data_IF_840060985709
#
_entry.id   IF_840060985709
#
_cell.length_a   1.000
_cell.length_b   1.000
_cell.length_c   1.000
_cell.angle_alpha   90.00
_cell.angle_beta   90.00
_cell.angle_gamma   90.00
#
_symmetry.space_group_name_H-M   'P 1'
#
loop_
_entity.id
_entity.type
_entity.pdbx_description
1 polymer ?
#
# COMPACT_ATOMS: atom_id res chain seq x y z
N UNK A 1 13.85 39.70 -38.80
CA UNK A 1 12.79 38.79 -39.35
C UNK A 1 12.69 37.52 -38.50
N UNK A 2 11.92 37.75 -37.19
CA UNK A 2 11.64 36.09 -36.34
C UNK A 2 11.21 35.29 -37.31
N UNK A 3 11.59 33.99 -36.89
CA UNK A 3 10.49 32.93 -37.79
C UNK A 3 9.55 32.06 -36.83
N UNK A 4 8.30 32.00 -36.81
CA UNK A 4 7.40 31.22 -36.05
C UNK A 4 7.75 30.19 -35.48
N UNK A 5 7.47 30.71 -33.85
CA UNK A 5 7.77 28.96 -33.43
C UNK A 5 6.84 27.98 -33.62
N UNK A 6 7.08 26.71 -34.12
CA UNK A 6 5.60 25.79 -34.54
C UNK A 6 5.40 25.27 -33.17
N UNK A 7 4.45 24.82 -33.18
CA UNK A 7 3.63 24.89 -32.09
C UNK A 7 4.12 23.21 -31.89
N UNK A 8 4.10 22.48 -30.42
CA UNK A 8 4.73 21.68 -30.05
C UNK A 8 3.47 20.76 -30.00
N UNK A 9 3.73 19.65 -31.00
CA UNK A 9 2.26 18.70 -30.91
C UNK A 9 2.45 17.62 -29.86
N UNK A 10 1.29 17.84 -28.81
CA UNK A 10 1.33 16.92 -27.84
C UNK A 10 0.88 15.64 -27.97
N UNK A 11 1.79 14.63 -27.74
CA UNK A 11 1.97 13.27 -28.48
C UNK A 11 0.55 13.02 -28.19
N UNK A 12 -0.07 11.92 -29.50
CA UNK A 12 -1.22 10.92 -29.79
C UNK A 12 -1.62 10.56 -28.59
N UNK A 13 -2.87 10.64 -27.80
CA UNK A 13 -3.40 9.82 -26.87
C UNK A 13 -2.95 7.84 -26.75
N UNK A 14 -3.04 7.76 -27.63
CA UNK A 14 -2.50 5.93 -27.53
C UNK A 14 -0.58 5.92 -27.30
N UNK A 15 0.28 6.96 -27.66
CA UNK A 15 1.87 7.12 -26.95
C UNK A 15 1.82 7.14 -26.10
N UNK A 16 0.65 7.58 -24.83
CA UNK A 16 1.02 8.44 -23.74
C UNK A 16 0.39 6.84 -22.50
N UNK A 17 -0.70 6.17 -23.77
CA UNK A 17 -1.09 4.90 -22.60
C UNK A 17 0.30 3.63 -23.14
N UNK A 18 0.79 3.52 -24.11
CA UNK A 18 1.82 2.71 -24.58
C UNK A 18 3.00 2.67 -24.00
N UNK A 19 3.42 4.28 -23.31
CA UNK A 19 4.64 4.61 -22.25
C UNK A 19 4.18 4.31 -20.97
N UNK A 20 2.89 4.14 -20.55
CA UNK A 20 2.40 3.76 -19.02
C UNK A 20 2.35 2.53 -18.85
N UNK A 21 1.72 1.93 -20.12
CA UNK A 21 2.10 0.39 -20.25
C UNK A 21 3.39 -0.30 -20.27
N UNK A 22 4.86 0.40 -20.57
CA UNK A 22 6.21 0.15 -20.66
C UNK A 22 6.92 0.06 -19.46
N UNK A 23 6.55 0.87 -18.45
CA UNK A 23 7.46 1.23 -17.39
C UNK A 23 7.29 0.04 -16.31
N UNK A 24 6.60 -1.58 -16.65
CA UNK A 24 6.71 -2.89 -15.73
C UNK A 24 6.21 -2.70 -14.44
N UNK A 25 5.43 -1.50 -14.54
CA UNK A 25 5.06 -1.28 -12.79
C UNK A 25 3.84 -2.04 -13.02
N UNK A 26 2.88 -2.45 -13.50
CA UNK A 26 1.53 -3.23 -13.08
C UNK A 26 2.50 -4.90 -12.88
N UNK A 27 3.51 -4.69 -13.31
CA UNK A 27 4.08 -6.41 -13.22
C UNK A 27 4.69 -6.63 -11.88
N UNK A 28 5.40 -5.39 -11.02
CA UNK A 28 5.88 -4.60 -9.84
C UNK A 28 5.05 -4.74 -8.95
N UNK A 29 3.61 -4.25 -9.29
CA UNK A 29 2.39 -4.32 -8.28
C UNK A 29 1.99 -5.42 -8.17
N UNK A 30 1.51 -6.06 -9.07
CA UNK A 30 1.36 -7.75 -8.96
C UNK A 30 2.19 -8.22 -7.67
N UNK A 31 3.79 -8.27 -8.14
CA UNK A 31 4.47 -8.60 -7.09
C UNK A 31 4.39 -8.21 -5.88
N UNK A 32 4.00 -7.02 -5.72
CA UNK A 32 3.76 -6.32 -4.19
C UNK A 32 2.50 -6.62 -3.68
N UNK A 33 1.14 -7.12 -4.49
CA UNK A 33 0.26 -7.22 -3.76
C UNK A 33 0.33 -9.01 -3.43
N UNK A 34 0.88 -9.66 -4.37
CA UNK A 34 1.33 -11.18 -3.95
C UNK A 34 2.25 -11.22 -2.27
N UNK A 35 2.92 -10.50 -2.57
CA UNK A 35 3.86 -10.61 -1.15
C UNK A 35 2.88 -9.76 0.04
N UNK A 36 2.33 -8.95 -0.17
CA UNK A 36 1.09 -8.41 0.84
C UNK A 36 0.29 -9.49 1.23
N UNK A 37 -0.85 -9.98 0.48
CA UNK A 37 -1.64 -10.78 0.44
C UNK A 37 -1.32 -12.17 0.85
N UNK A 38 0.21 -12.18 0.75
CA UNK A 38 0.13 -14.02 0.38
C UNK A 38 -0.15 -15.07 -0.73
N UNK A 39 -0.39 -14.34 -1.49
CA UNK A 39 -0.95 -14.94 -2.66
C UNK A 39 -0.33 -15.15 -3.68
N UNK A 40 -0.64 -16.48 -4.81
CA UNK A 40 0.20 -16.23 -5.87
C UNK A 40 -0.23 -15.47 -7.21
N UNK A 41 1.16 -14.38 -7.74
CA UNK A 41 1.12 -13.14 -8.34
C UNK A 41 0.02 -13.50 -9.60
N UNK A 42 0.22 -15.00 -10.19
CA UNK A 42 -1.24 -15.48 -10.98
C UNK A 42 -2.64 -14.81 -10.75
N UNK A 43 -2.77 -14.79 -9.86
CA UNK A 43 -4.41 -14.95 -8.83
C UNK A 43 -4.69 -13.32 -8.64
N UNK A 44 -3.51 -12.70 -8.59
CA UNK A 44 -3.51 -11.34 -7.92
C UNK A 44 -4.82 -10.14 -8.25
N UNK A 45 -4.71 -10.03 -10.04
CA UNK A 45 -5.53 -9.31 -11.11
C UNK A 45 -6.75 -9.70 -10.68
N UNK A 46 -7.11 -11.08 -11.21
CA UNK A 46 -8.31 -11.67 -10.92
C UNK A 46 -9.11 -12.20 -9.25
N UNK A 47 -8.40 -11.60 -8.53
CA UNK A 47 -8.66 -11.65 -7.03
C UNK A 47 -9.37 -9.99 -6.74
N UNK A 48 -8.50 -9.40 -6.62
CA UNK A 48 -8.38 -7.63 -7.17
C UNK A 48 -9.92 -7.32 -8.15
N UNK A 49 -9.88 -7.56 -8.97
CA UNK A 49 -11.07 -7.08 -9.93
C UNK A 49 -12.58 -7.74 -9.46
N UNK A 50 -12.42 -9.15 -9.10
CA UNK A 50 -13.66 -10.06 -8.22
C UNK A 50 -14.22 -9.14 -7.55
N UNK A 51 -12.94 -8.21 -6.51
CA UNK A 51 -13.33 -7.52 -5.04
C UNK A 51 -13.45 -6.24 -5.23
N UNK A 52 -13.18 -5.16 -6.27
CA UNK A 52 -13.13 -3.81 -6.62
C UNK A 52 -13.36 -3.01 -7.82
N UNK A 53 -13.62 -3.99 -8.45
CA UNK A 53 -13.67 -4.28 -10.15
C UNK A 53 -12.80 -4.24 -10.94
N UNK A 54 -12.74 -4.67 -12.15
CA UNK A 54 -11.48 -4.55 -13.32
C UNK A 54 -10.78 -3.11 -13.30
N UNK A 55 -11.28 -1.93 -13.71
CA UNK A 55 -10.87 -0.51 -13.67
C UNK A 55 -10.43 -0.61 -12.68
N UNK A 56 -10.78 -0.43 -11.11
CA UNK A 56 -10.04 -0.26 -9.76
C UNK A 56 -8.69 -0.71 -9.42
N UNK A 57 -9.08 -2.34 -10.28
CA UNK A 57 -7.73 -3.02 -10.07
C UNK A 57 -6.92 -2.97 -10.48
N UNK A 58 -6.96 -2.91 -11.75
CA UNK A 58 -5.75 -2.07 -13.01
C UNK A 58 -4.97 -1.06 -12.51
N UNK A 59 -5.93 0.11 -11.55
CA UNK A 59 -5.00 1.58 -11.27
C UNK A 59 -4.66 1.00 -9.91
N UNK A 60 -5.19 0.02 -9.22
CA UNK A 60 -4.12 -0.51 -7.77
C UNK A 60 -3.25 -1.26 -8.39
N UNK A 61 -3.19 -2.20 -9.15
CA UNK A 61 -2.02 -2.53 -9.34
C UNK A 61 -1.04 -1.58 -10.23
N UNK A 62 -1.00 -0.54 -10.83
CA UNK A 62 0.07 0.32 -11.22
C UNK A 62 0.34 1.11 -10.18
N UNK A 63 -0.87 1.64 -9.44
CA UNK A 63 -0.61 2.29 -8.02
C UNK A 63 0.76 1.09 -7.26
N UNK A 64 0.61 0.29 -6.89
CA UNK A 64 1.45 -0.73 -6.00
C UNK A 64 2.83 -0.76 -6.53
N UNK A 65 3.18 -0.97 -8.16
CA UNK A 65 4.55 -0.45 -8.67
C UNK A 65 5.22 0.16 -8.77
N UNK A 66 4.45 1.57 -8.45
CA UNK A 66 4.84 3.00 -8.79
C UNK A 66 5.90 3.35 -7.69
N UNK A 67 6.67 4.11 -8.14
CA UNK A 67 8.18 4.94 -7.74
C UNK A 67 8.05 5.00 -6.19
N UNK A 68 6.84 5.16 -5.35
CA UNK A 68 6.29 5.11 -3.65
C UNK A 68 6.79 4.23 -3.26
N UNK A 69 5.83 2.83 -3.77
CA UNK A 69 6.09 1.82 -3.12
C UNK A 69 7.91 1.03 -2.96
N UNK A 70 8.90 1.80 -4.45
CA UNK A 70 10.13 0.98 -4.60
C UNK A 70 11.18 1.78 -4.34
N UNK A 71 11.07 3.03 -3.90
CA UNK A 71 12.18 4.11 -3.07
C UNK A 71 13.37 3.38 -2.29
N UNK A 72 13.98 3.53 -2.46
CA UNK A 72 15.08 2.63 -1.82
C UNK A 72 15.36 3.11 -0.68
N UNK A 73 15.02 4.78 -0.79
CA UNK A 73 15.46 5.20 0.69
C UNK A 73 14.44 4.77 2.21
N UNK A 74 13.65 4.29 1.66
CA UNK A 74 12.84 3.74 2.94
C UNK A 74 12.66 2.07 2.57
N UNK A 75 13.24 1.64 4.35
CA UNK A 75 12.96 -0.03 4.27
C UNK A 75 11.46 -0.13 4.41
N UNK A 76 11.64 -1.69 4.18
CA UNK A 76 9.91 -2.71 4.66
C UNK A 76 9.28 -2.14 6.27
N UNK A 77 10.37 -2.10 7.07
CA UNK A 77 9.48 -1.45 8.26
C UNK A 77 9.27 0.42 8.02
N UNK A 78 10.07 0.95 7.71
CA UNK A 78 9.44 2.48 7.47
C UNK A 78 7.85 2.81 6.20
N UNK A 79 7.63 1.70 5.16
CA UNK A 79 6.91 1.71 4.81
C UNK A 79 5.33 1.33 5.60
N UNK A 80 6.07 -0.15 6.25
CA UNK A 80 4.88 -0.11 7.08
C UNK A 80 4.07 0.33 8.40
N UNK A 81 5.01 1.15 8.79
CA UNK A 81 5.28 1.88 10.29
C UNK A 81 4.32 3.19 9.08
N UNK A 82 4.13 3.88 8.31
CA UNK A 82 3.88 4.74 7.43
C UNK A 82 2.30 4.55 6.93
N UNK A 83 2.20 3.21 6.37
CA UNK A 83 0.83 2.85 6.32
C UNK A 83 0.07 2.42 7.20
N UNK A 84 -0.01 1.68 8.61
CA UNK A 84 -0.28 1.39 9.97
C UNK A 84 -1.19 2.60 9.94
N UNK A 85 0.44 3.74 10.34
CA UNK A 85 -0.21 5.23 10.88
C UNK A 85 -1.46 5.41 10.11
N UNK A 86 -1.21 5.59 8.68
CA UNK A 86 -2.12 6.24 8.04
C UNK A 86 -3.37 5.55 8.32
N UNK A 87 -3.54 3.98 8.44
CA UNK A 87 -4.59 3.21 8.28
C UNK A 87 -5.25 3.81 9.71
N UNK A 88 -4.75 3.81 10.73
CA UNK A 88 -4.92 4.18 12.28
C UNK A 88 -6.00 5.15 11.97
N UNK A 89 -5.32 6.40 11.61
CA UNK A 89 -5.24 7.62 11.35
C UNK A 89 -6.84 7.79 10.83
N UNK A 90 -6.94 7.33 9.71
CA UNK A 90 -8.64 6.75 9.17
C UNK A 90 -9.97 5.90 9.69
N UNK A 91 -9.34 5.86 10.85
CA UNK A 91 -10.24 5.00 11.50
C UNK A 91 -10.18 3.39 10.84
N UNK A 92 -9.35 2.69 10.30
CA UNK A 92 -9.55 1.73 9.47
C UNK A 92 -9.75 0.82 10.26
N UNK A 93 -10.55 -0.58 10.47
CA UNK A 93 -10.16 -1.70 10.73
C UNK A 93 -10.68 -2.85 10.27
N UNK A 94 -10.40 -4.16 10.69
CA UNK A 94 -10.56 -5.75 10.32
C UNK A 94 -9.71 -5.92 9.43
N UNK A 95 -10.21 -6.48 8.25
CA UNK A 95 -8.92 -7.43 7.41
C UNK A 95 -7.48 -6.26 6.94
N UNK A 96 -8.34 -4.68 6.54
CA UNK A 96 -6.90 -4.03 6.00
C UNK A 96 -6.31 -3.73 6.79
N UNK A 97 -6.73 -3.30 7.99
CA UNK A 97 -5.48 -3.13 9.18
C UNK A 97 -4.57 -4.13 9.56
N UNK A 98 -5.49 -5.61 9.46
CA UNK A 98 -4.56 -6.26 10.20
C UNK A 98 -3.72 -7.07 9.23
N UNK A 99 -3.49 -7.03 7.59
CA UNK A 99 -2.95 -6.97 7.27
C UNK A 99 -1.54 -6.70 6.99
N UNK A 100 -2.10 -5.39 7.03
CA UNK A 100 -0.52 -4.19 6.75
C UNK A 100 0.41 -4.39 8.77
N UNK A 101 -0.44 -4.95 9.83
CA UNK A 101 0.00 -5.19 10.79
C UNK A 101 0.93 -6.88 10.67
N UNK A 102 0.36 -7.41 10.33
CA UNK A 102 1.05 -8.83 10.12
C UNK A 102 2.43 -8.60 9.21
N UNK A 103 2.29 -8.05 7.86
CA UNK A 103 3.20 -7.15 7.03
C UNK A 103 4.11 -6.53 8.01
N UNK A 104 3.63 -5.79 8.84
CA UNK A 104 4.57 -5.08 10.22
C UNK A 104 5.50 -5.92 10.85
N UNK A 105 5.18 -6.97 11.28
CA UNK A 105 5.83 -8.29 12.26
C UNK A 105 6.93 -8.54 11.56
N UNK A 106 6.63 -8.86 9.98
CA UNK A 106 8.16 -9.62 9.06
C UNK A 106 8.76 -8.79 8.71
N UNK A 107 8.35 -7.29 8.59
CA UNK A 107 9.49 -6.15 8.86
C UNK A 107 10.32 -5.62 10.27
N UNK A 108 9.79 -6.70 11.35
CA UNK A 108 10.31 -6.65 12.48
C UNK A 108 9.61 -5.70 13.57
N UNK A 109 8.64 -5.35 13.49
CA UNK A 109 7.53 -4.27 13.93
C UNK A 109 6.69 -5.52 15.27
N UNK A 110 7.17 -6.19 16.10
CA UNK A 110 7.01 -6.75 16.71
C UNK A 110 6.05 -6.30 17.79
N UNK A 111 5.40 -7.36 18.91
CA UNK A 111 4.32 -6.39 19.63
C UNK A 111 4.34 -5.23 20.41
N UNK A 112 5.71 -5.13 21.11
CA UNK A 112 6.05 -4.10 22.27
C UNK A 112 6.01 -2.85 20.93
N UNK A 113 6.94 -3.40 19.45
CA UNK A 113 6.67 -1.92 18.96
C UNK A 113 5.90 -1.24 18.35
N UNK A 114 4.81 -2.14 18.25
CA UNK A 114 3.40 -1.75 17.46
C UNK A 114 2.60 -1.47 18.53
N UNK A 115 2.76 -1.49 20.21
CA UNK A 115 2.37 -0.96 21.21
C UNK A 115 2.50 -0.17 21.29
N UNK A 116 3.86 0.09 21.08
CA UNK A 116 4.23 1.63 21.75
C UNK A 116 3.80 2.74 20.08
N UNK A 117 4.05 2.08 18.98
CA UNK A 117 3.32 3.03 18.04
C UNK A 117 2.00 3.49 18.33
N UNK A 118 1.20 2.56 18.93
CA UNK A 118 -0.19 3.01 18.91
C UNK A 118 -0.45 3.88 19.79
N UNK A 119 0.07 3.80 21.34
CA UNK A 119 0.49 4.69 22.33
C UNK A 119 0.87 6.14 22.01
N UNK A 120 1.97 5.97 21.11
CA UNK A 120 2.40 7.40 20.68
C UNK A 120 1.32 7.84 20.09
N UNK A 121 0.66 7.18 18.88
CA UNK A 121 -0.57 7.66 18.24
C UNK A 121 -1.40 7.99 18.35
N UNK A 122 -2.01 7.73 20.18
CA UNK A 122 -2.66 7.94 20.52
C UNK A 122 -2.71 9.64 21.01
N UNK A 123 -1.57 10.12 21.40
CA UNK A 123 -1.70 11.71 21.30
C UNK A 123 -1.47 12.63 19.87
N UNK A 124 -1.72 12.10 19.11
CA UNK A 124 -1.42 12.67 17.20
C UNK A 124 -3.22 12.75 16.49
N UNK A 125 -3.54 11.16 17.05
CA UNK A 125 -5.19 11.09 16.52
C UNK A 125 -6.24 10.53 17.36
N UNK A 126 -6.03 10.66 18.71
CA UNK A 126 -6.73 10.74 19.68
C UNK A 126 -6.80 9.51 20.27
N UNK A 127 -6.96 9.33 21.63
CA UNK A 127 -7.58 7.71 21.79
C UNK A 127 -8.52 7.05 21.40
N UNK A 128 -9.57 7.37 20.69
CA UNK A 128 -10.70 6.70 20.02
C UNK A 128 -10.04 5.79 19.32
N UNK A 129 -9.27 6.66 18.12
CA UNK A 129 -8.67 5.55 16.45
C UNK A 129 -7.62 5.00 17.14
N UNK A 130 -6.64 5.50 18.13
CA UNK A 130 -5.34 4.66 18.23
C UNK A 130 -5.84 3.45 19.22
N UNK A 131 -7.08 3.64 19.75
CA UNK A 131 -7.70 2.64 20.62
C UNK A 131 -8.18 0.96 19.66
N UNK A 132 -8.94 1.40 19.07
CA UNK A 132 -8.93 0.48 17.82
C UNK A 132 -8.25 0.09 17.06
N UNK A 133 -6.95 0.59 16.62
CA UNK A 133 -6.01 -0.37 16.23
C UNK A 133 -5.31 -0.87 17.23
N UNK A 134 -5.37 -0.68 18.56
CA UNK A 134 -4.89 -1.37 19.17
C UNK A 134 -5.38 -2.74 19.43
N UNK A 135 -6.66 -2.71 19.80
CA UNK A 135 -7.43 -3.58 20.05
C UNK A 135 -7.32 -4.74 18.67
N UNK A 136 -6.78 -4.64 17.50
CA UNK A 136 -6.61 -5.31 16.37
C UNK A 136 -5.21 -6.11 16.17
N UNK A 137 -3.93 -4.97 17.05
CA UNK A 137 -2.44 -5.36 17.39
C UNK A 137 -2.90 -6.73 18.43
N UNK A 138 -3.73 -6.31 19.75
CA UNK A 138 -3.97 -7.76 20.50
C UNK A 138 -4.47 -8.98 20.07
N UNK A 139 -5.33 -8.73 19.63
CA UNK A 139 -6.07 -9.93 18.95
C UNK A 139 -5.13 -10.79 17.84
N UNK A 140 -3.91 -9.71 17.15
CA UNK A 140 -3.60 -11.15 16.03
C UNK A 140 -2.32 -11.14 17.14
N UNK A 141 -1.78 -10.87 18.31
CA UNK A 141 -0.92 -11.53 18.98
C UNK A 141 -1.33 -12.64 19.95
N UNK A 142 -2.70 -12.31 20.63
CA UNK A 142 -3.41 -13.86 21.08
C UNK A 142 -3.82 -14.78 20.10
N UNK A 143 -3.82 -14.74 18.71
CA UNK A 143 -4.38 -15.72 17.57
C UNK A 143 -2.68 -16.69 17.69
N UNK A 144 -1.38 -16.20 17.56
CA UNK A 144 -0.23 -16.55 17.13
C UNK A 144 0.21 -17.15 18.59
N UNK A 145 -0.29 -16.73 19.52
CA UNK A 145 0.59 -17.68 21.12
C UNK A 145 -0.53 -19.07 21.22
N UNK A 146 -1.79 -18.87 20.50
CA UNK A 146 -2.44 -20.22 21.02
C UNK A 146 -2.70 -21.62 20.05
#
# INVERSE_FOLDING_TARGET
MDRPRRPRLLPRRRAMTDRMEADGRRERGIAAYARIFGMPEGEVSAAFAARVGAAFAEEALHAAGGAAWSHPALTGRDRSVAIITALAAQGVSGDRLRTHLRLGREHGLDDDALTALMALLAGYIGYPRASLAMETVHTIAEQENS
#
